data_IF_309949554174
#
_entry.id   IF_309949554174
#
_cell.length_a   1.000
_cell.length_b   1.000
_cell.length_c   1.000
_cell.angle_alpha   90.00
_cell.angle_beta   90.00
_cell.angle_gamma   90.00
#
_symmetry.space_group_name_H-M   'P 1'
#
loop_
_entity.id
_entity.type
_entity.pdbx_description
1 polymer ?
#
# COMPACT_ATOMS: atom_id res chain seq x y z
N UNK A 1 0.12 2.30 -2.03
CA UNK A 1 -0.76 2.92 -2.57
C UNK A 1 -2.01 2.13 -4.32
N UNK A 2 -0.79 2.86 -5.15
CA UNK A 2 -1.52 2.32 -6.78
C UNK A 2 -1.75 0.82 -6.44
N UNK A 3 -1.43 0.00 -6.33
CA UNK A 3 -1.61 -1.45 -6.44
C UNK A 3 -3.06 -1.93 -5.31
N UNK A 4 -3.03 -1.37 -4.37
CA UNK A 4 -3.91 -1.29 -3.78
C UNK A 4 -5.43 -0.66 -4.26
N UNK A 5 -5.15 0.50 -5.10
CA UNK A 5 -6.27 1.32 -5.83
C UNK A 5 -6.89 0.27 -7.20
N UNK A 6 -6.06 0.50 -7.94
CA UNK A 6 -6.44 -0.59 -8.55
C UNK A 6 -6.84 -2.31 -8.08
N UNK A 7 -6.44 -3.07 -7.59
CA UNK A 7 -6.86 -4.03 -6.53
C UNK A 7 -8.81 -3.64 -6.65
N UNK A 8 -8.96 -2.77 -5.75
CA UNK A 8 -10.25 -2.31 -5.39
C UNK A 8 -11.17 -2.09 -6.41
N UNK A 9 -10.76 -1.22 -7.63
CA UNK A 9 -11.52 -1.05 -8.87
C UNK A 9 -11.57 -2.49 -9.88
N UNK A 10 -10.50 -3.02 -9.99
CA UNK A 10 -10.63 -4.26 -10.62
C UNK A 10 -11.72 -5.22 -10.07
N UNK A 11 -11.42 -5.33 -8.57
CA UNK A 11 -12.38 -6.05 -8.13
C UNK A 11 -13.70 -5.40 -7.75
N UNK A 12 -14.50 -4.30 -7.70
CA UNK A 12 -15.23 -3.46 -8.23
C UNK A 12 -16.14 -3.79 -9.07
N UNK A 13 -15.37 -4.02 -10.49
CA UNK A 13 -15.47 -4.36 -11.78
C UNK A 13 -15.81 -5.83 -12.00
N UNK A 14 -16.04 -6.73 -10.47
CA UNK A 14 -16.57 -7.91 -10.51
C UNK A 14 -15.35 -9.07 -10.80
N UNK A 15 -13.97 -8.69 -10.99
CA UNK A 15 -13.28 -9.85 -11.30
C UNK A 15 -12.45 -9.98 -9.74
N UNK A 16 -12.80 -11.37 -9.87
CA UNK A 16 -12.52 -12.43 -8.58
C UNK A 16 -10.75 -13.19 -8.88
N UNK A 17 -9.84 -12.71 -9.97
CA UNK A 17 -8.44 -13.78 -9.96
C UNK A 17 -7.63 -12.34 -10.00
N UNK A 18 -7.08 -11.89 -9.23
CA UNK A 18 -6.46 -10.74 -9.33
C UNK A 18 -4.97 -11.01 -8.82
N UNK A 19 -4.20 -10.36 -9.90
CA UNK A 19 -1.95 -10.85 -9.90
C UNK A 19 -1.81 -10.54 -10.07
N UNK A 20 -0.37 -9.87 -9.36
CA UNK A 20 0.32 -8.97 -10.12
C UNK A 20 1.65 -9.46 -10.88
N UNK A 21 2.29 -9.56 -11.99
CA UNK A 21 2.84 -10.02 -12.73
C UNK A 21 4.21 -9.46 -12.68
N UNK A 22 5.21 -9.23 -13.54
CA UNK A 22 6.67 -8.49 -13.44
C UNK A 22 6.66 -7.40 -12.22
N UNK A 23 7.70 -7.95 -11.25
CA UNK A 23 7.99 -6.54 -10.22
C UNK A 23 7.19 -7.16 -9.14
N UNK A 24 6.30 -8.30 -9.25
CA UNK A 24 5.52 -8.95 -8.56
C UNK A 24 6.18 -8.84 -6.55
N UNK A 25 6.57 -8.55 -5.87
CA UNK A 25 7.27 -8.41 -4.72
C UNK A 25 6.37 -8.84 -3.48
N UNK A 26 6.57 -9.54 -2.51
CA UNK A 26 5.52 -10.12 -1.73
C UNK A 26 4.63 -8.98 -0.66
N UNK A 27 5.01 -7.72 -1.16
CA UNK A 27 4.21 -6.44 0.13
C UNK A 27 3.05 -6.68 -1.60
N UNK A 28 3.29 -6.33 -2.70
CA UNK A 28 2.47 -5.67 -3.51
C UNK A 28 1.24 -7.13 -3.70
N UNK A 29 1.65 -8.23 -3.15
CA UNK A 29 0.66 -9.40 -3.60
C UNK A 29 -0.04 -9.39 -2.26
N UNK A 30 0.27 -9.17 -1.24
CA UNK A 30 -0.39 -9.01 0.32
C UNK A 30 -1.50 -7.92 -0.24
N UNK A 31 -1.08 -6.36 -0.37
CA UNK A 31 -1.64 -5.28 -0.60
C UNK A 31 -3.20 -5.53 -1.82
N UNK A 32 -2.45 -6.05 -2.56
CA UNK A 32 -3.88 -6.95 -3.69
C UNK A 32 -4.75 -7.23 -2.52
N UNK A 33 -4.69 -8.59 -2.52
CA UNK A 33 -5.30 -9.60 -0.89
C UNK A 33 -6.17 -8.42 -0.17
N UNK A 34 -5.10 -7.67 0.59
CA UNK A 34 -5.87 -6.67 1.53
C UNK A 34 -7.12 -5.50 1.26
N UNK A 35 -6.93 -5.20 -0.15
CA UNK A 35 -7.39 -4.00 -0.80
C UNK A 35 -8.79 -4.38 -0.89
N UNK A 36 -9.03 -6.02 -2.18
CA UNK A 36 -10.16 -6.55 -1.51
C UNK A 36 -10.98 -7.38 -0.28
N UNK A 37 -10.19 -7.03 0.69
CA UNK A 37 -10.88 -6.91 2.56
C UNK A 37 -10.50 -8.08 2.41
N UNK A 38 -9.28 -9.15 1.96
CA UNK A 38 -9.01 -10.44 2.53
C UNK A 38 -7.91 -9.62 3.39
N UNK A 39 -7.50 -10.68 5.12
CA UNK A 39 -6.67 -10.80 6.09
C UNK A 39 -5.69 -12.36 5.62
N UNK A 40 -4.36 -11.84 5.08
CA UNK A 40 -3.41 -12.97 4.73
C UNK A 40 -2.52 -13.38 6.27
N UNK A 41 -1.54 -14.50 5.84
CA UNK A 41 -1.00 -14.63 6.53
C UNK A 41 0.30 -13.38 7.15
N UNK A 42 0.49 -12.80 5.74
CA UNK A 42 1.54 -11.89 5.92
C UNK A 42 0.97 -10.53 6.38
N UNK A 43 -0.30 -10.37 6.42
CA UNK A 43 -0.97 -8.88 6.89
C UNK A 43 -0.33 -8.59 8.50
N UNK A 44 0.41 -9.19 9.13
CA UNK A 44 1.35 -9.06 10.35
C UNK A 44 2.43 -8.20 10.29
N UNK A 45 2.94 -8.66 9.04
CA UNK A 45 4.14 -7.50 8.53
C UNK A 45 3.16 -5.79 7.83
N UNK A 46 2.33 -5.82 7.42
CA UNK A 46 2.02 -4.64 7.20
C UNK A 46 2.47 -3.11 7.67
N UNK A 47 2.86 -2.80 6.67
CA UNK A 47 3.31 -1.27 7.23
C UNK A 47 2.53 -0.26 8.22
N UNK A 48 3.12 0.26 8.95
CA UNK A 48 2.14 1.45 9.60
C UNK A 48 2.72 2.54 8.95
N UNK A 49 1.55 3.15 8.53
CA UNK A 49 1.89 4.25 7.56
C UNK A 49 1.95 5.60 8.57
N UNK A 50 1.99 5.63 9.62
CA UNK A 50 2.00 6.61 10.63
C UNK A 50 3.91 6.75 10.57
N UNK A 51 4.47 5.72 10.35
CA UNK A 51 5.89 5.61 10.41
C UNK A 51 6.84 5.99 9.12
N UNK A 52 5.31 6.08 8.00
CA UNK A 52 6.00 6.22 6.62
C UNK A 52 7.36 7.79 6.97
N UNK A 53 8.62 7.58 5.64
CA UNK A 53 9.35 8.67 5.97
C UNK A 53 8.73 9.97 5.64
N UNK A 54 8.18 9.76 4.29
CA UNK A 54 7.64 10.96 3.57
C UNK A 54 6.29 11.25 3.99
N UNK A 55 5.39 10.15 3.98
CA UNK A 55 3.77 10.31 4.38
C UNK A 55 3.36 10.52 5.38
N UNK A 56 4.27 9.73 6.68
CA UNK A 56 3.24 9.60 7.43
C UNK A 56 3.16 10.50 8.79
N UNK A 57 2.35 10.73 9.69
CA UNK A 57 2.53 11.99 10.90
C UNK A 57 3.61 11.57 12.35
N UNK A 58 4.20 10.66 12.15
CA UNK A 58 5.10 10.49 13.80
C UNK A 58 6.06 11.59 13.55
N UNK A 59 5.92 11.99 14.78
CA UNK A 59 6.85 13.48 15.12
C UNK A 59 7.97 13.48 15.02
N UNK A 60 8.67 12.15 15.12
CA UNK A 60 10.28 11.63 14.38
C UNK A 60 10.29 12.27 13.20
N UNK A 61 9.61 12.36 12.43
CA UNK A 61 10.28 12.51 10.88
C UNK A 61 9.93 14.65 10.69
N UNK A 62 11.48 14.43 9.95
CA UNK A 62 12.08 16.15 10.15
C UNK A 62 10.75 17.06 9.04
N UNK A 63 10.88 18.06 9.90
CA UNK A 63 10.37 19.28 8.89
C UNK A 63 10.63 19.12 7.83
N UNK A 64 12.04 18.73 7.04
CA UNK A 64 12.00 19.44 5.81
C UNK A 64 12.20 18.17 5.04
N UNK A 65 11.70 17.30 5.45
CA UNK A 65 11.05 16.14 4.99
C UNK A 65 9.90 16.36 4.24
N UNK A 66 8.79 16.91 5.24
CA UNK A 66 6.97 17.24 4.91
C UNK A 66 7.40 18.00 4.16
N UNK A 67 8.21 18.91 4.48
CA UNK A 67 7.88 19.94 3.04
C UNK A 67 8.52 19.40 1.73
N UNK A 68 9.21 18.52 1.45
CA UNK A 68 9.33 17.80 0.58
C UNK A 68 8.27 17.16 -0.61
N UNK A 69 7.41 16.89 0.34
CA UNK A 69 5.56 16.44 0.01
C UNK A 69 5.39 16.69 -1.17
N UNK A 70 4.77 18.14 -1.62
CA UNK A 70 4.55 19.33 -2.60
C UNK A 70 5.72 18.64 -3.76
N UNK A 71 6.78 18.09 -3.95
CA UNK A 71 7.50 18.00 -4.85
C UNK A 71 7.88 16.32 -5.39
N UNK A 72 7.22 15.47 -4.93
CA UNK A 72 6.82 14.37 -4.94
C UNK A 72 5.50 13.78 -5.46
#
# INVERSE_FOLDING_TARGET
YEIGQFAREAYSLGINYLGVCCGANPMLIRETAEAVGLMVPASKYKENMENHYMFGKNKRIPQHIKDYRSKA
#
